data_IF_677621009273
#
_entry.id   IF_677621009273
#
_cell.length_a   1.000
_cell.length_b   1.000
_cell.length_c   1.000
_cell.angle_alpha   90.00
_cell.angle_beta   90.00
_cell.angle_gamma   90.00
#
_symmetry.space_group_name_H-M   'P 1'
#
loop_
_entity.id
_entity.type
_entity.pdbx_description
1 polymer ?
#
# COMPACT_ATOMS: atom_id res chain seq x y z
N UNK A 1 20.28 29.37 -0.24
CA UNK A 1 19.09 29.10 1.41
C UNK A 1 19.90 29.96 2.54
N UNK A 2 21.55 30.28 2.64
CA UNK A 2 21.45 31.38 3.34
C UNK A 2 21.47 32.75 2.90
N UNK A 3 20.74 32.93 2.02
CA UNK A 3 20.67 34.61 1.67
C UNK A 3 18.86 34.47 1.78
N UNK A 4 17.83 33.84 1.49
CA UNK A 4 16.65 33.19 1.79
C UNK A 4 16.77 33.47 3.13
N UNK A 5 16.74 33.07 4.08
CA UNK A 5 16.94 33.14 5.79
C UNK A 5 17.43 34.75 6.27
N UNK A 6 17.91 35.13 5.95
CA UNK A 6 18.34 36.45 5.86
C UNK A 6 17.42 37.33 5.34
N UNK A 7 16.65 37.18 4.21
CA UNK A 7 15.02 38.24 3.39
C UNK A 7 14.97 37.89 4.52
N UNK A 8 13.60 36.17 5.01
CA UNK A 8 12.93 36.29 6.01
C UNK A 8 12.99 36.79 7.33
N UNK A 9 14.36 36.63 8.07
CA UNK A 9 15.10 37.44 8.98
C UNK A 9 14.53 39.23 9.16
N UNK A 10 14.73 39.76 7.79
CA UNK A 10 14.68 41.05 8.28
C UNK A 10 13.19 41.08 7.74
N UNK A 11 12.14 40.59 7.00
CA UNK A 11 10.34 40.48 7.28
C UNK A 11 10.11 41.02 8.59
N UNK A 12 10.48 39.93 9.59
CA UNK A 12 10.20 39.59 11.20
C UNK A 12 10.58 40.73 12.18
N UNK A 13 11.72 41.60 11.04
CA UNK A 13 11.94 43.22 12.29
C UNK A 13 10.89 44.11 11.79
N UNK A 14 10.15 44.06 10.75
CA UNK A 14 8.90 45.11 10.32
C UNK A 14 7.90 45.06 10.96
N UNK A 15 7.57 43.73 11.03
CA UNK A 15 5.71 43.27 11.40
C UNK A 15 5.79 42.40 12.81
N UNK A 16 6.11 42.79 13.99
CA UNK A 16 5.73 41.94 15.66
C UNK A 16 4.66 41.87 15.81
N UNK A 17 3.32 41.74 14.91
CA UNK A 17 2.02 41.37 15.50
C UNK A 17 1.29 40.69 14.59
N UNK A 18 1.19 40.41 13.47
CA UNK A 18 0.26 39.98 12.34
C UNK A 18 0.74 38.59 12.54
N UNK A 19 2.25 38.15 12.32
CA UNK A 19 2.88 37.36 11.87
C UNK A 19 3.43 35.93 12.55
N UNK A 20 2.90 35.31 13.57
CA UNK A 20 2.99 34.05 14.06
C UNK A 20 1.72 33.26 13.63
N UNK A 21 0.78 33.26 13.25
CA UNK A 21 -0.22 32.81 12.53
C UNK A 21 0.05 32.34 11.29
N UNK A 22 0.18 33.55 10.29
CA UNK A 22 0.32 33.76 8.57
C UNK A 22 1.97 32.94 8.99
N UNK A 23 2.93 33.32 9.82
CA UNK A 23 4.60 32.36 9.67
C UNK A 23 3.95 30.95 9.68
N UNK A 24 3.32 30.46 10.71
CA UNK A 24 3.47 29.10 11.37
C UNK A 24 2.65 28.41 10.33
N UNK A 25 1.22 29.34 9.61
CA UNK A 25 1.00 28.62 7.94
C UNK A 25 1.74 28.38 6.62
N UNK A 26 2.60 29.45 6.44
CA UNK A 26 3.35 29.32 5.70
C UNK A 26 4.80 28.47 5.98
N UNK A 27 5.19 28.22 6.63
CA UNK A 27 5.96 27.82 6.99
C UNK A 27 5.60 26.22 7.76
N UNK A 28 3.94 25.88 7.87
CA UNK A 28 4.10 25.09 7.52
C UNK A 28 3.64 24.35 6.04
N UNK A 29 2.85 25.27 5.34
CA UNK A 29 2.57 25.26 3.60
C UNK A 29 4.20 25.23 3.06
N UNK A 30 5.09 25.17 3.82
CA UNK A 30 7.06 25.43 3.24
C UNK A 30 7.04 23.52 3.69
N UNK A 31 6.84 23.43 4.49
CA UNK A 31 7.01 21.84 5.13
C UNK A 31 5.82 21.18 4.82
N UNK A 32 5.32 21.82 3.41
CA UNK A 32 4.26 20.75 2.53
C UNK A 32 5.75 20.14 2.15
N UNK A 33 5.87 18.44 2.66
CA UNK A 33 6.49 17.57 2.71
C UNK A 33 5.80 17.23 1.26
N UNK A 34 6.77 17.69 0.13
CA UNK A 34 7.14 17.18 -1.34
C UNK A 34 6.04 15.05 -1.27
N UNK A 35 4.93 15.40 -1.36
CA UNK A 35 4.35 13.55 -1.27
C UNK A 35 5.47 12.69 -2.12
N UNK A 36 6.25 11.98 -1.36
CA UNK A 36 7.08 11.20 -1.73
C UNK A 36 6.43 10.51 -2.81
N UNK A 37 6.99 9.59 -3.62
CA UNK A 37 5.89 9.01 -4.52
C UNK A 37 7.27 8.14 -4.84
N UNK A 38 6.66 6.57 -4.99
CA UNK A 38 6.93 5.31 -5.98
C UNK A 38 6.93 5.73 -7.19
N UNK A 39 7.79 5.78 -8.05
CA UNK A 39 7.58 5.77 -9.72
C UNK A 39 7.91 4.94 -9.97
N UNK A 40 8.33 3.77 -9.41
CA UNK A 40 9.18 2.44 -10.80
C UNK A 40 9.61 1.68 -10.31
N UNK A 41 9.56 0.55 -9.93
CA UNK A 41 10.42 -0.74 -9.15
C UNK A 41 10.85 -1.77 -10.58
N UNK A 42 11.83 -2.11 -11.01
CA UNK A 42 11.94 -3.29 -11.82
C UNK A 42 12.94 -4.84 -11.00
N UNK A 43 12.34 -5.43 -12.24
CA UNK A 43 12.53 -6.45 -11.02
C UNK A 43 13.16 -7.38 -12.21
N UNK A 44 14.44 -8.46 -11.74
CA UNK A 44 15.01 -9.13 -12.61
C UNK A 44 15.68 -9.91 -11.70
N UNK A 45 14.93 -11.32 -12.04
CA UNK A 45 15.36 -12.80 -10.82
C UNK A 45 15.00 -12.83 -9.71
N UNK A 46 13.73 -11.72 -9.85
CA UNK A 46 13.06 -12.07 -8.25
C UNK A 46 11.61 -12.65 -8.25
N UNK A 47 12.00 -13.74 -7.37
CA UNK A 47 10.26 -14.66 -7.20
C UNK A 47 9.98 -15.60 -8.53
N UNK A 48 9.07 -14.99 -9.27
CA UNK A 48 8.77 -15.37 -10.19
C UNK A 48 8.88 -14.43 -11.55
N UNK A 49 9.45 -13.03 -11.19
CA UNK A 49 9.94 -12.27 -12.20
C UNK A 49 10.91 -12.56 -12.88
N UNK A 50 11.21 -12.83 -14.19
CA UNK A 50 12.70 -12.94 -14.89
C UNK A 50 13.33 -11.63 -15.14
N UNK A 51 12.24 -10.68 -15.78
CA UNK A 51 12.87 -9.34 -16.20
C UNK A 51 11.30 -8.03 -16.56
N UNK A 52 11.00 -7.97 -15.40
CA UNK A 52 9.22 -7.29 -15.62
C UNK A 52 9.92 -5.68 -14.59
N UNK A 53 9.59 -4.69 -15.37
CA UNK A 53 9.44 -3.18 -15.09
C UNK A 53 8.26 -2.32 -14.71
N UNK A 54 7.64 -1.58 -13.82
CA UNK A 54 6.60 -0.88 -13.31
C UNK A 54 6.89 0.11 -13.42
N UNK A 55 5.90 1.17 -14.05
CA UNK A 55 6.38 2.54 -13.72
C UNK A 55 4.59 2.88 -13.19
N UNK A 56 4.91 3.96 -12.08
CA UNK A 56 3.59 3.71 -11.33
C UNK A 56 3.22 5.30 -11.62
N UNK A 57 1.94 5.68 -11.25
CA UNK A 57 1.26 7.09 -11.37
C UNK A 57 1.55 7.49 -9.64
N UNK A 58 1.15 8.73 -9.87
CA UNK A 58 0.70 9.49 -8.33
C UNK A 58 -0.55 8.72 -7.81
N UNK A 59 -1.33 8.43 -8.78
CA UNK A 59 -3.03 8.14 -8.35
C UNK A 59 -2.60 6.76 -7.86
N UNK A 60 -3.44 5.86 -8.38
CA UNK A 60 -4.14 4.55 -7.79
C UNK A 60 -3.35 3.32 -8.92
N UNK A 61 -2.96 2.34 -8.58
CA UNK A 61 -2.11 1.47 -9.22
C UNK A 61 -2.34 0.01 -9.13
N UNK A 62 -3.05 -0.62 -9.80
CA UNK A 62 -3.86 -1.73 -9.90
C UNK A 62 -3.26 -2.76 -10.46
N UNK A 63 -2.37 -4.25 -9.79
CA UNK A 63 -2.28 -5.12 -10.07
C UNK A 63 -2.91 -6.20 -9.71
N UNK A 64 -3.14 -6.84 -11.18
CA UNK A 64 -4.36 -7.76 -11.45
C UNK A 64 -3.80 -9.01 -11.99
N UNK A 65 -4.27 -9.67 -11.53
CA UNK A 65 -3.83 -11.69 -11.99
C UNK A 65 -4.07 -12.54 -10.64
N UNK A 66 -4.26 -14.11 -11.36
CA UNK A 66 -4.49 -15.19 -10.74
C UNK A 66 -3.95 -14.92 -9.42
N UNK A 67 -4.11 -15.90 -9.13
CA UNK A 67 -3.29 -16.09 -7.41
C UNK A 67 -2.09 -17.48 -8.02
N UNK A 68 -0.73 -16.53 -7.42
CA UNK A 68 0.72 -16.63 -7.70
C UNK A 68 0.98 -16.32 -8.55
N UNK A 69 0.26 -15.28 -9.48
CA UNK A 69 1.59 -14.01 -10.13
C UNK A 69 2.27 -12.78 -9.76
N UNK A 70 2.33 -12.73 -8.09
CA UNK A 70 3.56 -12.32 -7.63
C UNK A 70 2.82 -11.00 -7.56
N UNK A 71 1.72 -10.45 -7.48
CA UNK A 71 1.15 -9.45 -6.91
C UNK A 71 1.34 -8.66 -5.43
N UNK A 72 1.64 -9.42 -4.61
CA UNK A 72 1.74 -9.32 -2.94
C UNK A 72 3.22 -9.03 -3.23
N UNK A 73 3.63 -10.00 -3.43
CA UNK A 73 5.80 -10.14 -3.79
C UNK A 73 6.02 -8.25 -4.34
N UNK A 74 5.42 -7.59 -5.37
CA UNK A 74 5.73 -6.60 -5.82
C UNK A 74 5.21 -5.67 -4.58
N UNK A 75 4.06 -5.54 -4.35
CA UNK A 75 4.10 -4.95 -3.24
C UNK A 75 4.83 -5.00 -1.94
N UNK A 76 4.97 -6.34 -1.45
CA UNK A 76 5.75 -6.78 -0.23
C UNK A 76 7.33 -5.50 -0.43
N UNK A 77 7.66 -5.92 -2.05
CA UNK A 77 9.19 -5.42 -2.19
C UNK A 77 9.41 -4.35 -2.13
N UNK A 78 7.98 -3.31 -2.74
CA UNK A 78 8.30 -2.22 -2.20
C UNK A 78 8.37 -1.64 -0.48
N UNK A 79 7.13 -1.89 -0.07
CA UNK A 79 6.92 -1.82 1.62
C UNK A 79 8.31 -2.17 2.49
N UNK A 80 9.11 -3.33 1.74
CA UNK A 80 10.57 -3.84 2.91
C UNK A 80 11.82 -2.81 2.10
N UNK A 81 11.45 -2.29 1.16
CA UNK A 81 12.71 -1.04 1.35
C UNK A 81 12.43 0.42 1.57
N UNK A 82 11.16 0.56 1.41
CA UNK A 82 10.74 1.42 2.26
C UNK A 82 10.80 1.64 3.60
N UNK A 83 10.67 0.58 4.40
CA UNK A 83 10.53 0.38 6.13
C UNK A 83 12.07 0.66 6.11
N UNK A 84 12.83 -0.30 5.31
CA UNK A 84 14.41 -0.19 5.48
C UNK A 84 14.94 1.26 5.40
N UNK A 85 14.69 1.88 4.75
CA UNK A 85 15.13 3.06 4.26
C UNK A 85 14.60 4.08 5.48
N UNK A 86 13.35 4.19 6.22
CA UNK A 86 12.85 4.69 7.36
C UNK A 86 13.91 4.12 8.25
N UNK A 87 14.01 3.08 8.34
CA UNK A 87 15.10 2.20 9.65
C UNK A 87 15.81 3.03 9.62
N UNK A 88 17.06 3.10 8.44
CA UNK A 88 18.21 3.37 8.35
C UNK A 88 18.62 4.88 8.66
N UNK A 89 17.33 5.58 7.87
CA UNK A 89 17.43 7.14 7.99
C UNK A 89 17.59 7.21 9.64
N UNK A 90 16.78 6.47 10.57
CA UNK A 90 17.01 6.66 12.04
C UNK A 90 17.69 6.34 12.68
N UNK A 91 19.01 5.97 12.09
CA UNK A 91 20.19 5.31 13.00
C UNK A 91 20.93 6.49 12.80
N UNK A 92 21.95 6.70 14.03
CA UNK A 92 23.09 7.70 14.10
C UNK A 92 24.44 6.99 13.85
N UNK A 93 24.80 5.88 12.76
CA UNK A 93 25.60 5.54 12.09
C UNK A 93 24.82 5.36 10.29
N UNK A 94 25.63 5.75 9.34
CA UNK A 94 25.32 5.40 8.19
C UNK A 94 26.15 4.76 6.94
N UNK A 95 26.55 3.67 7.56
CA UNK A 95 27.24 2.78 6.66
C UNK A 95 26.33 2.22 5.71
N UNK A 96 27.16 1.75 4.63
CA UNK A 96 26.27 1.01 3.27
C UNK A 96 26.61 -0.33 4.05
N UNK A 97 27.29 -0.81 4.80
CA UNK A 97 27.32 -2.11 4.94
C UNK A 97 26.39 -2.53 6.32
N UNK A 98 25.66 -1.35 6.90
CA UNK A 98 24.73 -1.18 7.82
C UNK A 98 23.43 -0.78 7.07
N UNK A 99 22.92 -0.59 6.13
CA UNK A 99 22.08 -0.50 5.54
C UNK A 99 21.80 -1.65 4.53
N UNK A 100 22.63 -2.16 3.75
CA UNK A 100 22.67 -4.02 2.94
C UNK A 100 22.27 -4.87 4.28
N UNK A 101 22.51 -4.59 5.93
CA UNK A 101 22.21 -5.49 6.67
C UNK A 101 21.05 -5.34 6.85
N UNK A 102 19.98 -3.75 7.50
CA UNK A 102 18.71 -3.48 7.52
C UNK A 102 18.10 -3.75 6.19
N UNK A 103 18.22 -3.54 5.21
CA UNK A 103 17.44 -4.17 3.94
C UNK A 103 17.53 -5.78 3.77
N UNK A 104 18.22 -6.18 4.30
CA UNK A 104 18.04 -8.04 4.16
C UNK A 104 17.27 -8.16 4.81
N UNK A 105 17.25 -7.53 6.59
CA UNK A 105 16.55 -7.82 7.54
C UNK A 105 15.22 -7.70 6.82
N UNK A 106 14.59 -6.58 6.32
CA UNK A 106 13.68 -6.34 6.16
C UNK A 106 13.21 -7.44 5.05
N UNK A 107 13.65 -7.60 3.88
CA UNK A 107 13.15 -8.47 3.03
C UNK A 107 12.63 -9.57 4.38
N UNK A 108 13.70 -9.76 4.27
CA UNK A 108 13.42 -11.67 5.16
C UNK A 108 12.00 -11.22 6.40
N UNK A 109 11.53 -10.53 6.89
CA UNK A 109 10.89 -10.12 7.62
C UNK A 109 9.49 -10.20 7.02
N UNK A 110 9.14 -9.52 5.91
CA UNK A 110 7.95 -9.32 4.91
C UNK A 110 8.34 -10.46 4.37
N UNK A 111 8.90 -11.18 3.42
CA UNK A 111 8.24 -12.53 2.73
C UNK A 111 8.75 -14.01 3.85
N UNK A 112 9.59 -13.56 4.80
CA UNK A 112 9.68 -14.94 5.50
C UNK A 112 9.96 -16.46 5.07
N UNK A 113 11.19 -15.97 3.80
CA UNK A 113 11.81 -17.15 3.43
C UNK A 113 13.15 -17.91 4.55
N UNK A 114 13.11 -19.06 4.13
CA UNK A 114 14.21 -19.75 4.82
C UNK A 114 15.76 -19.27 4.78
N UNK A 115 15.35 -18.82 3.25
CA UNK A 115 16.66 -17.94 3.15
C UNK A 115 16.64 -16.93 2.22
N UNK A 116 16.99 -16.05 2.23
CA UNK A 116 17.09 -15.02 0.94
C UNK A 116 17.28 -14.82 0.20
N UNK A 117 17.99 -16.29 -0.66
CA UNK A 117 18.55 -16.47 -1.72
C UNK A 117 16.96 -17.56 -2.24
N UNK A 118 16.30 -17.93 -1.48
CA UNK A 118 14.84 -18.56 -1.70
C UNK A 118 14.16 -17.85 -2.27
N UNK A 119 14.26 -16.55 -2.77
CA UNK A 119 13.68 -15.06 -3.62
C UNK A 119 14.08 -15.65 -5.02
N UNK A 120 15.02 -15.57 -5.29
CA UNK A 120 15.67 -15.92 -6.85
C UNK A 120 14.92 -16.85 -7.04
N UNK A 121 14.47 -16.03 -8.51
CA UNK A 121 13.75 -17.21 -9.58
C UNK A 121 14.76 -17.92 -9.80
N UNK A 122 13.87 -19.47 -10.00
CA UNK A 122 14.96 -21.00 -10.02
C UNK A 122 15.36 -20.72 -11.88
N UNK A 123 15.11 -20.15 -12.68
CA UNK A 123 14.96 -20.38 -13.99
C UNK A 123 16.12 -19.39 -14.15
N UNK A 124 16.64 -18.80 -13.50
CA UNK A 124 18.04 -17.76 -13.63
C UNK A 124 19.48 -18.38 -13.85
N UNK A 125 20.21 -18.18 -14.29
CA UNK A 125 21.77 -18.68 -14.30
C UNK A 125 22.78 -17.66 -15.06
N UNK A 126 23.28 -17.51 -14.05
CA UNK A 126 24.06 -17.42 -12.73
C UNK A 126 22.64 -17.07 -12.28
N UNK A 127 21.79 -17.74 -10.89
CA UNK A 127 20.95 -17.55 -10.14
C UNK A 127 21.49 -16.05 -9.13
N UNK A 128 20.84 -14.72 -9.65
CA UNK A 128 21.29 -13.65 -9.15
C UNK A 128 19.91 -12.80 -9.40
N UNK A 129 19.12 -12.35 -8.55
CA UNK A 129 18.25 -11.05 -8.25
C UNK A 129 18.94 -9.78 -7.90
N UNK A 130 18.19 -8.90 -8.89
CA UNK A 130 18.29 -7.53 -8.90
C UNK A 130 17.33 -7.20 -8.79
N UNK A 131 16.73 -5.96 -7.93
CA UNK A 131 15.47 -5.30 -7.62
C UNK A 131 16.32 -3.61 -7.97
N UNK A 132 15.68 -2.61 -8.36
CA UNK A 132 16.03 -1.75 -8.69
C UNK A 132 15.06 -0.88 -8.45
N UNK A 133 14.32 0.31 -7.61
CA UNK A 133 12.96 1.15 -6.81
C UNK A 133 13.07 2.51 -7.03
N UNK A 134 12.49 3.37 -7.70
CA UNK A 134 12.79 4.69 -7.77
C UNK A 134 11.34 5.33 -6.92
N UNK A 135 12.12 6.57 -6.09
CA UNK A 135 11.31 7.49 -5.44
C UNK A 135 11.70 8.86 -5.30
N UNK A 136 10.88 9.83 -6.30
CA UNK A 136 10.79 10.87 -6.73
C UNK A 136 12.24 11.04 -6.93
N UNK A 137 12.04 10.21 -8.63
CA UNK A 137 13.25 10.30 -9.27
C UNK A 137 14.76 9.33 -8.50
N UNK A 138 15.03 9.41 -7.30
CA UNK A 138 15.79 8.67 -6.81
C UNK A 138 16.14 7.22 -6.55
N UNK A 139 17.37 6.84 -7.05
CA UNK A 139 17.28 5.45 -7.14
C UNK A 139 18.06 4.36 -6.18
N UNK A 140 16.77 3.49 -5.72
CA UNK A 140 17.83 2.49 -4.61
C UNK A 140 17.97 1.06 -5.78
N UNK A 141 18.67 0.81 -5.44
CA UNK A 141 18.98 -0.45 -6.28
C UNK A 141 19.78 -1.47 -5.86
N UNK A 142 19.60 -2.79 -5.63
CA UNK A 142 20.40 -3.88 -4.33
C UNK A 142 20.15 -4.98 -5.32
N UNK A 143 21.15 -6.18 -4.76
CA UNK A 143 20.91 -7.77 -5.48
C UNK A 143 21.60 -8.20 -4.42
N UNK A 144 21.22 -9.73 -5.05
CA UNK A 144 21.44 -10.85 -3.69
C UNK A 144 21.18 -12.50 -4.87
N UNK A 145 22.26 -13.49 -4.18
CA UNK A 145 22.15 -14.50 -4.91
C UNK A 145 21.41 -15.76 -4.79
N UNK A 146 21.40 -16.31 -5.11
CA UNK A 146 20.46 -17.76 -4.49
C UNK A 146 21.30 -18.38 -3.85
N UNK A 147 22.11 -18.09 -3.48
CA UNK A 147 23.11 -18.83 -2.29
C UNK A 147 23.17 -17.74 -1.12
N UNK A 148 22.55 -16.77 -0.91
CA UNK A 148 22.18 -15.69 0.15
C UNK A 148 21.83 -16.01 1.11
N UNK A 149 22.26 -15.77 2.36
CA UNK A 149 21.32 -16.72 3.51
C UNK A 149 20.46 -15.39 4.18
N UNK A 150 21.28 -14.54 4.51
CA UNK A 150 20.98 -12.96 4.86
C UNK A 150 21.88 -12.19 4.96
N UNK A 151 22.07 -12.02 3.42
CA UNK A 151 23.31 -10.93 2.60
C UNK A 151 22.19 -10.11 1.47
N UNK A 152 22.29 -9.06 1.32
CA UNK A 152 21.98 -8.06 -0.10
C UNK A 152 23.39 -7.49 -0.23
N UNK A 153 23.09 -6.97 -1.48
CA UNK A 153 24.25 -5.83 -1.68
C UNK A 153 23.72 -4.86 -2.13
N UNK A 154 23.74 -3.55 -1.87
CA UNK A 154 23.41 -2.12 -2.40
C UNK A 154 24.08 -1.99 -3.80
N UNK A 155 23.58 -2.05 -4.99
CA UNK A 155 24.20 -1.74 -6.04
C UNK A 155 24.27 0.31 -6.27
N UNK A 156 23.49 0.99 -5.79
CA UNK A 156 22.57 2.52 -5.96
C UNK A 156 22.12 2.38 -4.98
N UNK A 157 22.66 3.79 -4.47
CA UNK A 157 21.60 4.14 -2.72
C UNK A 157 21.65 6.00 -3.48
N UNK A 158 20.27 6.17 -4.09
CA UNK A 158 20.09 7.93 -3.89
C UNK A 158 19.13 8.19 -2.93
N UNK A 159 20.11 8.78 -1.59
CA UNK A 159 19.51 8.96 -0.75
C UNK A 159 17.39 9.54 -0.91
N UNK A 160 16.85 8.70 -0.44
CA UNK A 160 15.16 8.95 -0.86
C UNK A 160 14.90 10.09 0.53
N UNK A 161 13.91 10.94 0.46
CA UNK A 161 13.36 11.52 1.69
C UNK A 161 12.29 10.75 2.17
N UNK A 162 12.26 10.94 3.57
CA UNK A 162 11.50 9.88 4.92
C UNK A 162 10.05 9.91 3.78
N UNK A 163 9.63 9.38 4.13
CA UNK A 163 8.49 8.41 3.30
C UNK A 163 6.97 7.74 4.01
N UNK A 164 5.97 7.96 4.34
CA UNK A 164 5.34 7.10 5.30
C UNK A 164 4.60 6.52 4.30
N UNK A 165 4.19 5.46 4.72
CA UNK A 165 3.26 4.53 4.15
C UNK A 165 2.51 3.52 4.99
N UNK A 166 1.58 2.96 4.84
CA UNK A 166 0.63 2.08 5.42
C UNK A 166 1.13 0.32 4.06
N UNK A 167 1.18 -0.79 5.05
CA UNK A 167 0.58 -2.17 4.07
C UNK A 167 -0.19 -2.32 4.92
N UNK A 168 -1.99 -2.82 3.98
CA UNK A 168 -3.13 -3.41 4.68
C UNK A 168 -3.17 -4.63 4.19
N UNK A 169 -3.15 -6.07 5.00
CA UNK A 169 -2.55 -7.56 4.50
C UNK A 169 -4.19 -7.62 4.24
N UNK A 170 -4.18 -9.21 3.46
CA UNK A 170 -5.46 -9.80 3.34
C UNK A 170 -6.06 -9.73 4.46
N UNK A 171 -6.20 -10.42 5.30
CA UNK A 171 -6.70 -10.47 6.46
C UNK A 171 -6.60 -9.45 7.36
N UNK A 172 -8.13 -9.51 8.17
CA UNK A 172 -8.15 -8.19 8.95
C UNK A 172 -7.43 -8.33 10.40
N UNK A 173 -7.09 -7.32 10.93
CA UNK A 173 -6.17 -7.63 12.36
C UNK A 173 -6.95 -7.03 13.94
N UNK A 174 -8.32 -6.58 13.65
CA UNK A 174 -8.61 -6.29 14.61
C UNK A 174 -9.15 -7.33 15.21
N UNK A 175 -9.66 -8.69 14.92
CA UNK A 175 -9.57 -10.05 15.89
C UNK A 175 -8.54 -10.61 16.45
N UNK A 176 -7.19 -10.22 15.82
CA UNK A 176 -6.48 -10.61 16.43
C UNK A 176 -5.16 -9.97 17.37
N UNK A 177 -5.88 -8.75 16.94
CA UNK A 177 -5.05 -7.40 18.47
C UNK A 177 -4.80 -7.76 19.51
N UNK A 178 -5.75 -8.25 20.07
CA UNK A 178 -5.90 -8.17 21.80
C UNK A 178 -4.54 -9.51 22.27
N UNK A 179 -3.87 -8.71 22.92
CA UNK A 179 -2.02 -9.32 23.21
C UNK A 179 -1.14 -9.48 22.00
N UNK A 180 -1.59 -9.20 20.93
CA UNK A 180 -0.65 -9.55 19.44
C UNK A 180 0.38 -8.95 19.67
N UNK A 181 1.07 -7.53 20.23
CA UNK A 181 1.84 -6.72 20.06
C UNK A 181 2.65 -7.35 21.17
N UNK A 182 2.30 -7.78 22.58
CA UNK A 182 2.99 -8.34 23.35
C UNK A 182 3.35 -9.47 23.28
N UNK A 183 2.51 -10.37 22.33
CA UNK A 183 3.01 -11.65 21.99
C UNK A 183 4.12 -11.28 20.97
N UNK A 184 3.82 -10.82 20.09
CA UNK A 184 4.83 -10.40 18.86
C UNK A 184 6.38 -9.95 19.28
N UNK A 185 6.37 -9.16 20.46
CA UNK A 185 7.56 -8.96 21.11
C UNK A 185 8.71 -9.97 21.85
N UNK A 186 7.59 -11.02 22.38
CA UNK A 186 8.37 -11.88 22.88
C UNK A 186 8.48 -13.36 22.59
N UNK A 187 7.70 -13.34 21.04
CA UNK A 187 7.81 -14.84 20.66
C UNK A 187 8.24 -14.44 19.09
N UNK A 188 9.11 -15.44 18.22
CA UNK A 188 8.61 -14.73 16.94
C UNK A 188 6.77 -16.17 16.50
N UNK A 189 6.48 -15.04 15.57
CA UNK A 189 4.99 -15.25 15.26
C UNK A 189 4.96 -15.85 13.83
N UNK A 190 3.97 -16.57 13.02
CA UNK A 190 4.28 -16.84 12.17
C UNK A 190 3.55 -16.05 11.11
N UNK A 191 2.80 -14.85 11.27
CA UNK A 191 2.73 -13.68 10.70
C UNK A 191 4.26 -12.77 10.05
N UNK A 192 3.98 -12.18 9.29
CA UNK A 192 5.08 -11.28 8.36
C UNK A 192 4.69 -10.13 9.28
N UNK A 193 6.15 -9.47 8.53
CA UNK A 193 6.07 -7.98 9.13
C UNK A 193 4.92 -6.98 8.62
N UNK A 194 3.92 -7.49 7.51
CA UNK A 194 2.76 -6.54 7.18
C UNK A 194 1.90 -6.43 8.29
N UNK A 195 1.79 -7.38 8.70
CA UNK A 195 0.58 -7.88 9.93
C UNK A 195 1.21 -7.09 11.25
N UNK A 196 2.56 -7.32 11.76
CA UNK A 196 3.36 -6.57 12.94
C UNK A 196 2.90 -4.89 12.68
N UNK A 197 3.19 -4.76 11.98
CA UNK A 197 3.33 -3.29 11.23
C UNK A 197 1.69 -2.57 11.44
N UNK A 198 0.84 -3.22 10.86
CA UNK A 198 -0.36 -2.91 10.84
C UNK A 198 -1.09 -2.94 12.14
N UNK A 199 -0.23 -3.79 13.40
CA UNK A 199 -0.57 -3.80 14.43
C UNK A 199 -0.46 -3.00 15.28
N UNK A 200 0.87 -2.54 15.32
CA UNK A 200 1.47 -1.25 15.64
C UNK A 200 0.87 0.22 15.45
N UNK A 201 0.84 0.31 14.08
CA UNK A 201 -0.45 1.60 13.89
C UNK A 201 -1.40 1.66 14.59
N UNK A 202 -2.63 0.18 14.41
CA UNK A 202 -3.89 0.40 15.29
C UNK A 202 -3.25 0.42 16.61
N UNK A 203 -2.65 0.75 17.11
CA UNK A 203 -2.60 0.88 18.76
C UNK A 203 -2.03 2.35 19.23
N UNK A 204 -1.92 2.90 17.82
CA UNK A 204 -2.15 4.82 18.38
C UNK A 204 -3.69 4.91 18.45
N UNK A 205 -3.79 6.09 19.63
CA UNK A 205 -4.86 6.44 19.77
C UNK A 205 -5.71 7.70 18.35
N UNK A 206 -6.99 8.00 18.68
CA UNK A 206 -7.90 8.61 17.54
C UNK A 206 -7.14 10.17 17.92
N UNK A 207 -7.42 10.89 16.70
CA UNK A 207 -6.75 12.09 16.71
C UNK A 207 -7.47 12.80 17.58
N UNK A 208 -7.22 14.33 18.03
CA UNK A 208 -8.16 15.27 18.80
C UNK A 208 -9.49 16.29 18.02
N UNK A 209 -8.37 16.64 17.13
CA UNK A 209 -9.28 16.88 15.83
C UNK A 209 -9.16 16.14 14.39
N UNK A 210 -10.45 16.11 14.56
CA UNK A 210 -11.06 15.13 13.20
C UNK A 210 -11.77 16.10 12.37
N UNK A 211 -12.36 17.28 12.98
CA UNK A 211 -13.16 18.24 11.86
C UNK A 211 -12.20 18.57 10.88
N UNK A 212 -10.59 19.21 10.75
CA UNK A 212 -10.07 19.42 10.12
C UNK A 212 -8.62 18.27 9.80
N UNK A 213 -9.41 17.60 9.48
CA UNK A 213 -8.54 16.17 9.03
C UNK A 213 -8.94 16.02 7.39
N UNK A 214 -7.88 16.48 6.57
CA UNK A 214 -7.47 16.50 5.17
C UNK A 214 -8.32 15.55 4.79
N UNK A 215 -8.46 14.01 5.26
CA UNK A 215 -9.46 12.97 5.04
C UNK A 215 -10.74 12.59 5.16
N UNK A 216 -11.24 13.74 5.69
CA UNK A 216 -12.33 14.05 5.98
C UNK A 216 -13.64 13.47 5.61
N UNK A 217 -13.64 13.68 4.18
CA UNK A 217 -14.76 13.18 3.22
C UNK A 217 -14.63 11.65 2.62
N UNK A 218 -13.44 11.08 2.90
CA UNK A 218 -13.34 9.73 3.19
C UNK A 218 -13.84 9.04 4.60
N UNK A 219 -13.72 9.76 5.14
CA UNK A 219 -14.68 9.31 6.65
C UNK A 219 -15.61 9.47 6.97
N UNK A 220 -16.17 10.51 6.44
CA UNK A 220 -18.09 10.41 6.43
C UNK A 220 -18.47 9.44 4.94
N UNK A 221 -17.49 9.59 3.89
CA UNK A 221 -18.08 8.40 3.31
C UNK A 221 -18.29 7.01 3.97
N UNK A 222 -16.96 6.75 4.62
CA UNK A 222 -16.74 5.52 5.44
C UNK A 222 -18.21 5.17 6.66
N UNK A 223 -18.32 5.78 7.08
CA UNK A 223 -19.28 6.20 8.27
C UNK A 223 -20.64 6.09 8.19
N UNK A 224 -20.88 6.79 6.52
CA UNK A 224 -22.22 6.90 6.10
C UNK A 224 -22.22 5.35 5.39
N UNK A 225 -22.05 4.72 4.61
CA UNK A 225 -22.14 3.76 3.76
C UNK A 225 -22.30 2.66 4.54
N UNK A 226 -20.93 2.50 5.79
CA UNK A 226 -21.05 1.55 6.67
C UNK A 226 -22.52 1.65 8.08
N UNK A 227 -22.54 2.79 8.39
CA UNK A 227 -23.70 3.34 9.15
C UNK A 227 -23.02 3.04 10.98
N UNK A 228 -21.56 2.81 10.91
CA UNK A 228 -21.41 2.80 12.44
C UNK A 228 -19.52 3.23 12.42
N UNK A 229 -19.26 3.96 13.34
CA UNK A 229 -17.82 3.98 13.64
C UNK A 229 -17.01 3.20 14.39
N UNK A 230 -16.13 3.72 14.76
CA UNK A 230 -14.91 2.71 15.67
C UNK A 230 -14.45 3.17 16.99
N UNK A 231 -14.22 2.59 18.14
CA UNK A 231 -13.69 2.95 18.96
C UNK A 231 -13.03 2.08 19.55
N UNK A 232 -11.73 2.17 20.14
CA UNK A 232 -10.63 1.44 20.93
C UNK A 232 -10.79 1.79 22.46
N UNK A 233 -11.02 0.78 23.22
CA UNK A 233 -11.54 1.00 24.90
C UNK A 233 -10.56 -0.17 25.57
N UNK A 234 -9.74 -0.06 26.27
CA UNK A 234 -8.82 -0.90 27.13
C UNK A 234 -8.35 -1.68 26.05
N UNK A 235 -7.65 -1.40 25.12
CA UNK A 235 -7.11 -2.64 24.51
C UNK A 235 -7.96 -3.62 23.54
N UNK A 236 -9.18 -2.84 23.08
CA UNK A 236 -10.05 -4.05 22.19
C UNK A 236 -10.90 -2.92 21.32
N UNK A 237 -10.87 -3.19 20.28
CA UNK A 237 -11.89 -2.58 19.21
C UNK A 237 -13.70 -3.23 19.31
N UNK A 238 -14.02 -1.98 19.27
CA UNK A 238 -15.45 -1.79 19.37
C UNK A 238 -16.19 -1.07 17.95
N UNK A 239 -17.15 -1.67 17.32
CA UNK A 239 -17.91 -0.97 16.50
C UNK A 239 -19.09 -0.53 16.98
N UNK A 240 -19.25 0.38 16.68
CA UNK A 240 -20.25 1.78 17.56
C UNK A 240 -21.53 2.14 16.54
N UNK A 241 -22.79 1.07 17.05
CA UNK A 241 -23.50 1.54 16.29
C UNK A 241 -24.59 2.51 16.62
N UNK A 242 -25.75 2.72 15.90
CA UNK A 242 -27.05 3.54 16.47
C UNK A 242 -27.56 2.59 17.74
N UNK A 243 -27.14 1.54 18.13
CA UNK A 243 -27.82 0.37 18.95
C UNK A 243 -26.87 0.31 20.26
N UNK A 244 -25.60 1.18 20.34
CA UNK A 244 -24.26 1.09 21.00
C UNK A 244 -23.34 0.38 20.68
N UNK A 245 -21.93 0.47 21.34
CA UNK A 245 -20.97 0.01 21.19
C UNK A 245 -21.35 -1.85 21.30
N UNK A 246 -20.68 -2.37 19.78
CA UNK A 246 -20.55 -4.04 19.77
C UNK A 246 -18.74 -4.37 20.28
N UNK A 247 -18.57 -5.44 20.50
CA UNK A 247 -17.38 -5.87 20.65
C UNK A 247 -16.81 -6.28 18.84
N UNK A 248 -15.97 -6.04 18.34
CA UNK A 248 -15.18 -6.49 16.94
C UNK A 248 -15.43 -7.67 16.83
N UNK A 249 -15.37 -8.78 17.34
CA UNK A 249 -15.56 -10.03 17.07
C UNK A 249 -16.69 -10.88 17.12
N UNK A 250 -17.53 -9.96 17.30
CA UNK A 250 -19.08 -9.78 16.68
C UNK A 250 -19.43 -9.80 15.10
N UNK A 251 -18.58 -8.94 14.73
CA UNK A 251 -18.75 -8.14 13.42
C UNK A 251 -18.55 -9.28 12.66
N UNK A 252 -19.51 -8.98 11.22
CA UNK A 252 -18.41 -9.91 9.70
C UNK A 252 -17.06 -9.04 9.82
N UNK A 253 -16.57 -9.89 9.22
CA UNK A 253 -14.91 -9.89 8.65
C UNK A 253 -14.84 -9.22 7.46
N UNK A 254 -15.30 -8.87 7.28
CA UNK A 254 -15.02 -7.65 6.11
C UNK A 254 -15.70 -6.40 6.38
N UNK A 255 -16.20 -6.49 6.89
CA UNK A 255 -16.88 -5.24 8.02
C UNK A 255 -15.25 -4.48 8.85
N UNK A 256 -15.19 -5.43 9.48
CA UNK A 256 -13.84 -5.61 10.48
C UNK A 256 -12.74 -4.92 9.77
N UNK A 257 -12.54 -5.20 8.91
CA UNK A 257 -11.66 -5.23 7.78
C UNK A 257 -11.81 -3.28 7.62
N UNK A 258 -12.80 -2.94 7.06
CA UNK A 258 -13.11 -1.75 6.50
C UNK A 258 -13.00 -0.91 7.59
N UNK A 259 -13.86 -0.91 8.93
CA UNK A 259 -13.81 -0.29 10.37
C UNK A 259 -11.84 -0.40 10.49
N UNK A 260 -10.91 -1.09 9.98
CA UNK A 260 -9.79 -1.11 11.08
C UNK A 260 -9.11 -0.05 9.61
N UNK A 261 -9.79 -0.04 8.46
CA UNK A 261 -8.92 1.23 7.57
C UNK A 261 -9.32 2.43 8.29
N UNK A 262 -11.01 2.82 8.47
CA UNK A 262 -11.56 4.13 9.11
C UNK A 262 -10.55 4.02 10.18
N UNK A 263 -10.36 3.69 11.07
CA UNK A 263 -9.58 3.10 12.45
C UNK A 263 -8.23 4.28 11.52
N UNK A 264 -7.34 3.71 11.53
CA UNK A 264 -6.21 4.04 10.90
C UNK A 264 -6.04 5.47 10.16
N UNK A 265 -7.07 6.26 9.70
CA UNK A 265 -7.50 7.44 9.33
C UNK A 265 -7.62 8.36 10.12
N UNK A 266 -8.31 7.58 11.58
CA UNK A 266 -8.75 8.48 12.74
C UNK A 266 -7.86 8.61 13.59
N UNK A 267 -7.07 7.72 13.75
CA UNK A 267 -5.42 8.16 14.26
C UNK A 267 -4.62 8.78 13.85
N UNK A 268 -4.81 9.37 12.29
CA UNK A 268 -3.14 9.58 11.63
C UNK A 268 -2.18 8.67 10.73
N UNK A 269 -2.89 7.42 11.30
CA UNK A 269 -1.83 6.77 10.23
C UNK A 269 -1.79 6.86 9.04
N UNK A 270 -2.94 7.10 8.55
CA UNK A 270 -3.43 7.11 6.90
C UNK A 270 -3.76 9.00 6.72
N UNK A 271 -2.79 9.20 6.65
CA UNK A 271 -3.17 11.13 5.83
C UNK A 271 -2.45 11.34 4.50
N UNK A 272 -2.96 12.39 4.26
CA UNK A 272 -2.43 12.86 2.71
C UNK A 272 -1.27 12.63 2.25
N UNK A 273 -0.41 12.44 3.09
CA UNK A 273 1.33 12.14 2.66
C UNK A 273 1.28 9.97 2.29
N UNK A 274 0.50 10.01 2.86
CA UNK A 274 0.56 8.25 3.12
C UNK A 274 0.41 7.48 1.64
N UNK A 275 1.79 7.18 1.19
CA UNK A 275 1.64 5.74 0.13
C UNK A 275 0.70 4.35 0.71
N UNK A 276 -0.30 4.13 0.02
CA UNK A 276 -1.48 3.11 0.99
C UNK A 276 -0.48 1.68 -0.35
N UNK A 277 -0.51 0.85 0.50
CA UNK A 277 -0.33 -1.16 -0.18
C UNK A 277 -1.48 -1.42 0.40
N UNK A 278 -2.64 -1.88 -0.18
CA UNK A 278 -3.80 -2.69 -0.17
C UNK A 278 -3.77 -4.09 -0.50
N UNK A 279 -3.60 -5.31 -0.27
CA UNK A 279 -3.55 -6.81 -0.34
C UNK A 279 -5.36 -6.83 -0.18
N UNK A 280 -5.55 -7.40 -1.71
CA UNK A 280 -6.72 -7.65 -1.64
C UNK A 280 -8.15 -7.08 -1.17
N UNK A 281 -8.32 -5.68 -0.96
CA UNK A 281 -9.19 -5.37 -0.72
C UNK A 281 -10.95 -5.67 -0.85
N UNK A 282 -10.82 -6.35 -1.70
CA UNK A 282 -12.15 -7.19 -1.89
C UNK A 282 -12.62 -8.46 -0.97
N UNK A 283 -11.11 -9.14 -0.51
CA UNK A 283 -11.44 -10.56 0.37
C UNK A 283 -12.56 -10.12 1.65
N UNK A 284 -13.60 -11.34 1.76
CA UNK A 284 -14.71 -11.10 2.17
C UNK A 284 -15.62 -10.37 2.41
N UNK A 285 -15.73 -9.67 1.36
CA UNK A 285 -16.87 -8.79 1.05
C UNK A 285 -17.89 -8.96 0.20
N UNK A 286 -19.05 -8.63 0.45
CA UNK A 286 -20.09 -8.68 -0.61
C UNK A 286 -19.97 -7.74 -1.64
N UNK A 287 -20.35 -7.78 -3.25
CA UNK A 287 -20.70 -7.36 -4.45
C UNK A 287 -20.77 -5.52 -3.64
N UNK A 288 -22.40 -5.23 -2.59
CA UNK A 288 -22.31 -4.02 -2.22
C UNK A 288 -21.61 -3.39 -1.69
N UNK A 289 -20.71 -3.76 -0.97
CA UNK A 289 -18.84 -3.01 -0.03
C UNK A 289 -18.04 -3.15 -0.38
N UNK A 290 -18.31 -4.18 -1.93
CA UNK A 290 -16.85 -3.78 -3.24
C UNK A 290 -17.11 -2.75 -3.92
N UNK A 291 -18.38 -2.08 -4.21
CA UNK A 291 -18.72 -0.75 -4.49
C UNK A 291 -18.47 0.76 -3.08
N UNK A 292 -18.26 0.27 -2.31
CA UNK A 292 -18.02 1.45 -1.14
C UNK A 292 -16.55 1.47 -0.66
N UNK A 293 -15.89 -0.04 -1.42
CA UNK A 293 -14.39 0.25 -1.50
C UNK A 293 -13.77 0.79 -2.46
N UNK A 294 -14.49 0.78 -3.44
CA UNK A 294 -13.64 1.34 -4.80
C UNK A 294 -14.11 2.82 -4.36
N UNK A 295 -15.11 3.34 -4.22
CA UNK A 295 -15.54 4.84 -4.07
C UNK A 295 -14.66 5.45 -2.75
N UNK A 296 -14.40 4.33 -2.01
CA UNK A 296 -13.07 4.91 -0.55
C UNK A 296 -12.00 4.96 -1.30
N UNK A 297 -11.66 4.50 -1.92
CA UNK A 297 -10.03 4.34 -2.83
C UNK A 297 -10.19 5.51 -3.22
N UNK A 298 -11.37 5.90 -4.36
CA UNK A 298 -10.96 7.13 -5.02
C UNK A 298 -11.54 8.47 -4.17
N UNK A 299 -11.85 8.78 -3.29
CA UNK A 299 -11.75 9.68 -2.29
C UNK A 299 -10.37 9.51 -1.68
N UNK A 300 -9.82 8.82 -1.18
CA UNK A 300 -8.38 8.57 -0.83
C UNK A 300 -7.39 9.36 -1.81
N UNK A 301 -7.54 9.28 -3.07
CA UNK A 301 -6.77 9.39 -4.33
C UNK A 301 -7.00 10.81 -4.51
N UNK A 302 -8.36 11.13 -3.83
CA UNK A 302 -8.94 13.00 -4.40
C UNK A 302 -8.33 13.59 -3.48
N UNK A 303 -8.13 12.77 -1.64
CA UNK A 303 -6.96 13.86 -0.64
C UNK A 303 -5.30 13.63 -1.17
N UNK A 304 -4.93 12.60 -2.35
CA UNK A 304 -3.68 13.16 -2.44
C UNK A 304 -2.70 11.90 -2.53
N UNK A 305 -3.29 10.70 -1.63
CA UNK A 305 -2.73 9.51 -1.45
C UNK A 305 -2.28 8.70 -3.15
N UNK A 306 -0.92 7.92 -2.88
CA UNK A 306 -0.63 7.32 -3.80
C UNK A 306 -0.97 5.85 -3.29
N UNK A 307 -1.60 4.94 -4.11
CA UNK A 307 -2.28 3.57 -3.94
C UNK A 307 -2.03 3.10 -4.86
N UNK A 308 -1.08 1.30 -4.16
CA UNK A 308 -1.15 0.39 -4.76
C UNK A 308 -2.13 -0.87 -4.49
N UNK A 309 -2.73 -1.10 -5.12
CA UNK A 309 -3.80 -2.63 -4.82
C UNK A 309 -3.12 -3.76 -5.68
N UNK A 310 -3.56 -4.42 -5.20
CA UNK A 310 -3.79 -6.06 -5.49
C UNK A 310 -4.65 -6.75 -5.17
N UNK A 311 -5.18 -7.06 -6.52
CA UNK A 311 -6.57 -8.07 -6.73
C UNK A 311 -6.47 -8.75 -7.69
N UNK A 312 -7.80 -9.89 -7.35
CA UNK A 312 -7.80 -10.96 -8.13
C UNK A 312 -9.70 -10.67 -8.49
N UNK A 313 -10.30 -9.55 -8.20
CA UNK A 313 -12.17 -9.11 -8.08
C UNK A 313 -12.53 -8.70 -9.37
N UNK A 314 -12.74 -9.08 -10.24
CA UNK A 314 -13.77 -8.33 -11.07
C UNK A 314 -14.41 -7.17 -10.87
N UNK A 315 -14.99 -7.03 -10.03
CA UNK A 315 -16.18 -6.20 -9.75
C UNK A 315 -15.45 -4.77 -9.54
N UNK A 316 -15.03 -5.08 -8.28
CA UNK A 316 -13.35 -3.57 -8.01
C UNK A 316 -12.95 -3.35 -9.24
N UNK A 317 -11.80 -4.36 -9.98
CA UNK A 317 -11.20 -3.53 -11.03
C UNK A 317 -12.03 -3.14 -12.16
N UNK A 318 -13.26 -3.75 -12.73
CA UNK A 318 -14.41 -3.02 -13.29
C UNK A 318 -14.78 -1.67 -13.02
N UNK A 319 -15.17 -1.23 -12.05
CA UNK A 319 -15.54 -0.24 -11.11
C UNK A 319 -14.37 0.54 -11.35
N UNK A 320 -13.39 0.65 -11.03
CA UNK A 320 -12.06 1.29 -10.99
C UNK A 320 -11.57 1.67 -12.48
N UNK A 321 -12.10 0.54 -13.03
CA UNK A 321 -12.28 0.87 -14.72
C UNK A 321 -12.86 2.06 -15.46
N UNK A 322 -14.08 1.41 -15.57
CA UNK A 322 -15.01 2.89 -15.62
C UNK A 322 -14.49 4.53 -15.05
N UNK A 323 -14.38 4.37 -13.62
CA UNK A 323 -13.89 5.46 -13.06
C UNK A 323 -12.50 6.47 -13.81
N UNK A 324 -11.61 5.09 -14.53
CA UNK A 324 -10.61 6.28 -15.13
C UNK A 324 -11.44 6.72 -16.80
N UNK A 325 -12.11 5.21 -17.12
CA UNK A 325 -12.68 5.74 -18.81
C UNK A 325 -13.56 7.26 -18.59
N UNK A 326 -14.78 7.24 -17.78
CA UNK A 326 -15.23 8.93 -17.55
C UNK A 326 -14.27 9.94 -16.78
N UNK A 327 -13.43 10.01 -17.24
CA UNK A 327 -12.53 10.79 -16.68
C UNK A 327 -13.55 12.18 -16.51
N UNK A 328 -13.75 13.00 -16.75
CA UNK A 328 -15.02 13.85 -16.83
C UNK A 328 -16.07 13.99 -16.11
N UNK A 329 -15.85 13.22 -15.05
CA UNK A 329 -16.69 12.84 -13.86
C UNK A 329 -15.75 12.94 -12.64
N UNK A 330 -14.42 12.49 -12.81
CA UNK A 330 -13.63 11.65 -11.38
C UNK A 330 -12.00 12.18 -11.70
N UNK A 331 -12.10 12.52 -12.53
CA UNK A 331 -10.79 13.32 -12.56
C UNK A 331 -9.42 12.28 -12.06
N UNK A 332 -9.20 11.40 -11.98
CA UNK A 332 -8.50 10.60 -11.39
C UNK A 332 -7.47 10.03 -11.99
N UNK A 333 -6.11 9.61 -11.40
CA UNK A 333 -4.70 9.09 -12.32
C UNK A 333 -5.02 7.54 -11.70
N UNK A 334 -5.31 6.75 -12.82
CA UNK A 334 -4.62 4.99 -12.58
C UNK A 334 -4.09 4.49 -13.80
N UNK A 335 -3.88 3.51 -12.93
CA UNK A 335 -2.70 2.66 -14.01
C UNK A 335 -2.80 1.25 -13.48
N UNK A 336 -3.10 0.16 -14.81
CA UNK A 336 -3.77 -1.25 -14.32
C UNK A 336 -2.28 -1.74 -14.75
N UNK A 337 -1.85 -3.11 -14.42
CA UNK A 337 -0.99 -4.03 -14.53
C UNK A 337 -1.58 -5.27 -14.62
N UNK A 338 -2.11 -5.94 -15.34
CA UNK A 338 -2.54 -7.30 -15.70
C UNK A 338 -0.98 -8.23 -15.90
N UNK A 339 -1.45 -9.18 -14.56
CA UNK A 339 0.31 -10.25 -14.67
C UNK A 339 -0.41 -11.41 -15.02
N UNK A 340 0.39 -11.78 -15.58
CA UNK A 340 -0.02 -13.20 -16.00
C UNK A 340 1.72 -14.59 -15.92
N UNK A 341 0.83 -15.34 -15.61
CA UNK A 341 1.50 -16.66 -15.80
C UNK A 341 2.20 -18.10 -16.19
N UNK A 342 2.86 -17.44 -17.24
CA UNK A 342 3.20 -18.75 -18.32
C UNK A 342 4.71 -19.32 -18.72
N UNK A 343 3.63 -20.79 -17.82
CA UNK A 343 4.64 -21.99 -17.14
C UNK A 343 5.55 -20.85 -15.75
N UNK A 344 6.74 -21.00 -15.52
CA UNK A 344 7.49 -20.48 -14.33
C UNK A 344 8.02 -18.57 -14.81
N UNK A 345 7.75 -18.10 -16.00
CA UNK A 345 7.81 -16.79 -16.12
C UNK A 345 6.26 -16.08 -16.15
N UNK A 346 6.73 -15.02 -15.37
CA UNK A 346 5.50 -13.93 -15.47
C UNK A 346 5.39 -13.02 -16.56
N UNK A 347 4.53 -12.68 -16.96
CA UNK A 347 4.40 -11.69 -18.18
C UNK A 347 3.52 -10.10 -17.52
N UNK A 348 3.34 -9.00 -17.82
CA UNK A 348 2.72 -7.94 -17.36
C UNK A 348 3.01 -7.18 -18.53
N UNK A 349 1.30 -6.30 -18.94
CA UNK A 349 0.43 -5.50 -19.81
C UNK A 349 0.09 -4.69 -18.87
N UNK A 350 0.52 -3.63 -19.11
CA UNK A 350 -0.12 -2.09 -18.49
C UNK A 350 -0.69 -1.06 -19.57
N UNK A 351 -1.87 -0.57 -18.76
CA UNK A 351 -2.30 0.40 -19.56
C UNK A 351 -3.15 1.35 -18.40
N UNK A 352 -4.04 2.76 -19.08
CA UNK A 352 -4.80 3.10 -17.88
C UNK A 352 -5.80 2.66 -17.25
N UNK A 353 -7.01 1.63 -18.48
CA UNK A 353 -8.01 0.48 -18.23
C UNK A 353 -8.07 -0.07 -18.54
N UNK A 354 -8.82 -1.01 -18.23
CA UNK A 354 -8.85 -2.53 -18.47
C UNK A 354 -9.21 -2.78 -20.02
N UNK A 355 -9.43 -1.93 -20.30
CA UNK A 355 -10.09 -2.39 -22.14
C UNK A 355 -8.80 -2.40 -22.46
N UNK A 356 -7.55 -1.42 -22.49
CA UNK A 356 -6.10 -1.40 -22.86
C UNK A 356 -5.33 -2.65 -22.51
N UNK A 357 -5.55 -3.24 -21.92
CA UNK A 357 -4.86 -4.65 -21.41
C UNK A 357 -5.40 -5.82 -22.10
N UNK A 358 -4.65 -6.45 -22.88
CA UNK A 358 -5.58 -7.38 -24.48
C UNK A 358 -5.62 -8.80 -23.24
N UNK A 359 -4.48 -9.39 -22.81
CA UNK A 359 -4.89 -10.49 -21.93
C UNK A 359 -5.39 -10.09 -20.05
N UNK A 360 -6.75 -10.24 -19.89
CA UNK A 360 -7.34 -9.75 -18.89
C UNK A 360 -7.70 -10.60 -18.10
N UNK A 361 -6.53 -11.79 -16.96
CA UNK A 361 -6.77 -13.34 -16.99
C UNK A 361 -7.84 -13.11 -15.84
N UNK A 362 -8.49 -12.12 -15.31
CA UNK A 362 -9.77 -12.25 -14.89
C UNK A 362 -10.84 -12.10 -16.09
N UNK A 363 -10.80 -11.79 -16.87
CA UNK A 363 -12.04 -11.31 -17.82
C UNK A 363 -12.06 -12.30 -18.97
N UNK A 364 -10.85 -13.27 -19.02
CA UNK A 364 -10.67 -14.70 -19.72
C UNK A 364 -11.45 -15.26 -18.70
N UNK A 365 -11.66 -15.57 -17.84
CA UNK A 365 -12.11 -16.39 -16.77
C UNK A 365 -13.51 -16.10 -17.38
N UNK A 366 -13.97 -14.91 -16.63
CA UNK A 366 -15.32 -15.08 -16.82
C UNK A 366 -16.11 -14.60 -18.06
N UNK A 367 -14.99 -14.98 -19.35
CA UNK A 367 -15.80 -15.24 -20.94
C UNK A 367 -15.79 -16.36 -21.17
N UNK A 368 -14.69 -17.43 -20.69
CA UNK A 368 -15.04 -18.97 -20.71
C UNK A 368 -16.17 -19.18 -19.82
N UNK A 369 -16.09 -19.09 -18.70
CA UNK A 369 -17.58 -19.20 -17.99
C UNK A 369 -19.01 -19.17 -19.15
N UNK A 370 -19.25 -18.10 -19.26
CA UNK A 370 -20.11 -17.43 -20.04
C UNK A 370 -20.45 -18.29 -21.18
N UNK A 371 -19.20 -18.38 -21.94
CA UNK A 371 -19.19 -19.54 -23.04
C UNK A 371 -19.54 -20.66 -22.86
N UNK A 372 -19.47 -21.59 -21.41
CA UNK A 372 -19.88 -22.78 -20.91
C UNK A 372 -21.04 -22.75 -20.44
N UNK A 373 -21.58 -21.65 -19.70
CA UNK A 373 -22.94 -21.47 -19.77
C UNK A 373 -23.76 -21.86 -21.24
N UNK A 374 -23.44 -20.98 -22.47
CA UNK A 374 -24.16 -20.96 -23.15
C UNK A 374 -24.40 -22.31 -23.60
N UNK A 375 -23.41 -23.22 -23.67
CA UNK A 375 -23.45 -24.58 -24.18
C UNK A 375 -24.22 -25.22 -23.19
N UNK A 376 -24.24 -25.55 -22.11
CA UNK A 376 -25.35 -25.92 -20.95
C UNK A 376 -26.85 -25.84 -21.62
N UNK A 377 -27.24 -24.27 -21.98
CA UNK A 377 -28.50 -23.72 -22.44
C UNK A 377 -28.87 -25.00 -23.73
N UNK A 378 -27.97 -24.47 -24.28
CA UNK A 378 -28.26 -25.26 -25.80
C UNK A 378 -28.55 -26.62 -25.94
N UNK A 379 -27.79 -27.18 -24.96
CA UNK A 379 -27.94 -28.64 -25.03
C UNK A 379 -29.30 -29.23 -24.20
N UNK A 380 -30.13 -28.23 -23.49
CA UNK A 380 -31.10 -28.03 -22.42
C UNK A 380 -32.21 -28.44 -23.53
N UNK A 381 -32.48 -27.47 -24.83
CA UNK A 381 -33.31 -27.14 -26.18
C UNK A 381 -33.01 -28.37 -26.45
#
# INVERSE_FOLDING_TARGET
MRHFLQYILLIFNIFPLASSLFCYKFVADLYISSNTMVNSISLQGFTGFTNNSFSFTNGINILIGKNGTGKTHILKCLASALQAHHEFQQKRTTSKEQFEYILAENITHYFKPDFIGNLVNKNIVPGKSTVSIKNDGKELSFSFSATSRTTVKIEKDEKWDECQFIYIPPREMFSLFEGFIGLSNKRELSFDQTYINLAHSLALPVLRDLENNPLKSAIDLMEKELGFNVLQMNGRFYIKTDKGPMEAHLVAEGLRKLASILYLILNGEINQNTILFWDEPESNLNPALIRVVAEFIRELQKCGLQIFIATHDYLLTHILSLYSEYKAYTNINMRFFGLHKEGDTISMEEGETLATIQNNPILEEYAAFYELEQKYINNYE
#
